data_IF_681668588562
#
_entry.id   IF_681668588562
#
_cell.length_a   1.000
_cell.length_b   1.000
_cell.length_c   1.000
_cell.angle_alpha   90.00
_cell.angle_beta   90.00
_cell.angle_gamma   90.00
#
_symmetry.space_group_name_H-M   'P 1'
#
loop_
_entity.id
_entity.type
_entity.pdbx_description
1 polymer ?
#
# COMPACT_ATOMS: atom_id res chain seq x y z
N UNK A 1 4.72 -15.81 -3.69
CA UNK A 1 4.54 -14.29 -4.03
C UNK A 1 2.87 -14.50 -3.51
N UNK A 2 2.06 -13.43 -3.18
CA UNK A 2 0.99 -13.50 -3.09
C UNK A 2 0.65 -12.23 -3.61
N UNK A 3 -0.66 -12.49 -4.67
CA UNK A 3 -1.21 -11.54 -5.67
C UNK A 3 -2.60 -10.81 -5.36
N UNK A 4 -2.74 -9.79 -5.37
CA UNK A 4 -3.58 -8.90 -4.93
C UNK A 4 -5.05 -8.53 -5.89
N UNK A 5 -5.86 -8.17 -5.49
CA UNK A 5 -6.59 -7.50 -6.69
C UNK A 5 -7.69 -6.88 -6.31
N UNK A 6 -6.63 -5.39 -6.96
CA UNK A 6 -7.81 -4.05 -6.47
C UNK A 6 -9.28 -3.83 -7.18
N UNK A 7 -10.38 -2.82 -6.36
CA UNK A 7 -11.11 -3.27 -7.54
C UNK A 7 -11.56 -1.75 -7.62
N UNK A 8 -12.30 -1.36 -8.94
CA UNK A 8 -12.53 -0.04 -8.94
C UNK A 8 -13.37 0.74 -8.54
N UNK A 9 -13.08 2.23 -7.52
CA UNK A 9 -14.04 3.06 -6.83
C UNK A 9 -14.04 1.99 -5.23
N UNK A 10 -12.86 1.19 -5.00
CA UNK A 10 -12.60 0.94 -3.76
C UNK A 10 -11.62 1.77 -2.81
N UNK A 11 -11.54 1.31 -1.67
CA UNK A 11 -10.31 1.80 -0.42
C UNK A 11 -9.78 0.71 -0.17
N UNK A 12 -8.64 0.86 0.10
CA UNK A 12 -7.95 -0.14 0.63
C UNK A 12 -6.86 0.21 1.42
N UNK A 13 -6.42 -0.38 2.70
CA UNK A 13 -5.92 -0.45 3.77
C UNK A 13 -4.95 -1.00 3.35
N UNK A 14 -3.42 -1.01 3.58
CA UNK A 14 -2.57 -1.97 3.53
C UNK A 14 -1.53 -1.95 4.31
N UNK A 15 -1.15 -2.95 5.63
CA UNK A 15 -0.46 -2.78 6.75
C UNK A 15 1.43 -3.38 6.24
N UNK A 16 1.91 -2.39 6.32
CA UNK A 16 3.06 -2.33 5.97
C UNK A 16 3.95 -3.00 7.01
N UNK A 17 4.70 -4.33 7.30
CA UNK A 17 5.55 -4.42 8.18
C UNK A 17 7.40 -4.13 7.98
N UNK A 18 7.66 -3.49 7.74
CA UNK A 18 9.17 -2.75 7.64
C UNK A 18 10.26 -3.48 8.34
N UNK A 19 11.04 -4.54 7.62
CA UNK A 19 11.60 -5.56 8.37
C UNK A 19 13.39 -5.20 7.35
N UNK A 20 14.65 -5.33 8.27
CA UNK A 20 15.64 -5.14 7.89
C UNK A 20 16.14 -3.51 7.31
N UNK A 21 16.77 -3.70 5.88
CA UNK A 21 17.44 -2.25 4.75
C UNK A 21 16.13 -1.01 4.63
N UNK A 22 14.86 -1.85 4.46
CA UNK A 22 13.69 -1.07 4.29
C UNK A 22 12.34 -0.57 4.85
N UNK A 23 13.01 -0.46 6.80
CA UNK A 23 12.68 0.67 7.65
C UNK A 23 13.07 2.12 7.64
N UNK A 24 14.00 2.33 6.20
CA UNK A 24 14.54 3.18 5.87
C UNK A 24 13.34 4.22 5.14
N UNK A 25 12.61 3.26 4.67
CA UNK A 25 11.33 4.12 3.07
C UNK A 25 10.49 4.76 4.52
N UNK A 26 10.42 6.17 4.00
CA UNK A 26 9.73 7.79 4.63
C UNK A 26 8.48 7.18 4.17
N UNK A 27 7.14 7.80 4.92
CA UNK A 27 5.60 7.79 4.56
C UNK A 27 5.68 8.06 3.43
N UNK A 28 5.97 9.00 2.83
CA UNK A 28 6.25 10.38 1.52
C UNK A 28 6.53 8.85 0.55
N UNK A 29 7.90 8.61 0.60
CA UNK A 29 8.19 7.55 -0.33
C UNK A 29 7.24 6.11 -0.26
N UNK A 30 6.65 5.97 0.11
CA UNK A 30 5.28 4.82 0.05
C UNK A 30 4.52 5.60 -0.50
N UNK A 31 4.01 6.71 -0.47
CA UNK A 31 3.07 7.29 -1.04
C UNK A 31 3.27 7.53 -2.43
N UNK A 32 4.29 8.04 -2.48
CA UNK A 32 4.96 8.23 -4.27
C UNK A 32 4.53 6.95 -4.76
N UNK A 33 5.07 5.66 -4.39
CA UNK A 33 4.71 4.44 -5.26
C UNK A 33 3.39 4.42 -4.90
N UNK A 34 2.87 4.10 -4.40
CA UNK A 34 1.13 3.66 -4.30
C UNK A 34 0.55 4.60 -5.63
N UNK A 35 1.15 6.06 -5.60
CA UNK A 35 0.61 7.06 -6.29
C UNK A 35 0.97 6.98 -8.18
N UNK A 36 2.11 6.52 -7.42
CA UNK A 36 2.39 5.77 -9.27
C UNK A 36 2.14 4.25 -9.73
N UNK A 37 1.73 3.67 -8.83
CA UNK A 37 1.06 2.48 -8.92
C UNK A 37 -0.65 2.60 -9.52
N UNK A 38 -1.31 4.23 -9.85
CA UNK A 38 -2.33 4.30 -9.85
C UNK A 38 -3.56 4.71 -8.72
N UNK A 39 -3.24 4.55 -7.38
CA UNK A 39 -4.15 4.95 -6.22
C UNK A 39 -3.71 6.36 -6.15
N UNK A 40 -5.04 6.83 -5.91
CA UNK A 40 -5.50 8.23 -5.33
C UNK A 40 -5.94 8.36 -3.70
N UNK A 41 -5.53 9.27 -3.42
CA UNK A 41 -6.23 9.99 -1.73
C UNK A 41 -4.70 9.21 -1.35
N UNK A 42 -3.98 8.82 -1.21
CA UNK A 42 -3.10 8.02 -0.86
C UNK A 42 -2.87 8.70 0.95
N UNK A 43 -3.17 7.92 1.94
CA UNK A 43 -2.49 8.72 3.42
C UNK A 43 -1.46 7.63 3.76
N UNK A 44 -0.30 7.95 4.55
CA UNK A 44 0.54 6.54 5.29
C UNK A 44 0.15 7.45 6.34
N UNK A 45 0.18 6.54 7.14
CA UNK A 45 0.38 6.65 9.06
C UNK A 45 1.01 5.16 9.27
N UNK A 46 1.61 5.49 11.11
CA UNK A 46 2.45 4.97 11.52
C UNK A 46 3.75 5.47 11.81
N UNK A 47 4.91 4.73 12.38
CA UNK A 47 5.93 4.90 13.05
C UNK A 47 6.81 3.65 13.26
N UNK A 48 8.05 4.07 12.89
CA UNK A 48 8.69 2.52 13.21
C UNK A 48 8.29 1.75 12.12
N UNK A 49 8.71 0.44 12.54
CA UNK A 49 9.01 -0.74 12.06
C UNK A 49 7.37 -1.35 11.20
N UNK A 50 6.25 -0.54 11.36
CA UNK A 50 4.69 -0.95 11.21
C UNK A 50 3.89 0.39 10.69
N UNK A 51 3.80 0.17 9.60
CA UNK A 51 3.08 1.53 8.50
C UNK A 51 1.54 1.12 8.25
N UNK A 52 0.57 1.90 8.08
CA UNK A 52 -0.52 1.89 7.69
C UNK A 52 -0.52 2.75 6.17
N UNK A 53 -0.96 2.11 5.13
CA UNK A 53 -0.97 3.01 3.94
C UNK A 53 -2.56 3.17 3.36
N UNK A 54 -3.00 3.76 3.47
CA UNK A 54 -4.88 4.22 2.86
C UNK A 54 -4.60 4.39 1.39
N UNK A 55 -5.55 3.86 0.48
CA UNK A 55 -5.52 4.63 -0.73
C UNK A 55 -6.45 4.30 -1.29
N UNK A 56 -7.20 5.16 -2.21
CA UNK A 56 -8.41 4.84 -3.60
C UNK A 56 -8.18 4.28 -4.61
N UNK A 57 -8.31 3.38 -4.82
CA UNK A 57 -8.40 2.83 -6.59
C UNK A 57 -9.54 3.42 -7.59
N UNK A 58 -8.88 4.63 -8.20
CA UNK A 58 -9.78 5.03 -9.43
C UNK A 58 -9.65 4.37 -10.69
N UNK A 59 -9.05 3.05 -11.15
CA UNK A 59 -8.91 2.90 -11.95
C UNK A 59 -9.74 1.62 -12.08
N UNK A 60 -9.38 0.57 -13.62
CA UNK A 60 -9.94 -0.85 -13.54
C UNK A 60 -9.53 -1.87 -12.97
N UNK A 61 -10.23 -2.99 -12.46
CA UNK A 61 -10.24 -3.75 -11.63
C UNK A 61 -8.15 -4.47 -12.22
N UNK A 62 -7.60 -4.41 -10.83
CA UNK A 62 -6.12 -4.36 -10.87
C UNK A 62 -5.19 -5.32 -10.30
N UNK A 63 -4.73 -6.44 -10.97
CA UNK A 63 -4.06 -7.70 -10.22
C UNK A 63 -2.68 -7.10 -9.78
N UNK A 64 -2.30 -7.39 -9.02
CA UNK A 64 -0.89 -6.70 -8.62
C UNK A 64 -0.18 -8.01 -7.35
N UNK A 65 1.52 -8.10 -8.07
CA UNK A 65 2.01 -8.47 -6.94
C UNK A 65 2.18 -7.61 -5.45
N UNK A 66 1.89 -8.53 -4.47
CA UNK A 66 2.32 -7.79 -2.77
C UNK A 66 3.65 -7.66 -3.03
N UNK A 67 4.06 -7.13 -2.19
CA UNK A 67 5.34 -6.94 -1.88
C UNK A 67 5.68 -7.70 -0.55
N UNK A 68 6.61 -8.29 -0.28
CA UNK A 68 6.97 -9.12 0.91
C UNK A 68 6.73 -8.15 2.00
N UNK A 69 6.70 -7.07 2.11
CA UNK A 69 7.08 -5.70 3.20
C UNK A 69 5.20 -5.65 3.40
N UNK A 70 4.21 -6.22 2.54
CA UNK A 70 3.04 -6.13 3.14
C UNK A 70 2.33 -7.03 3.80
N UNK A 71 2.33 -7.03 4.85
CA UNK A 71 1.71 -8.06 5.43
C UNK A 71 0.03 -8.52 5.46
N UNK A 72 -0.80 -6.94 4.99
CA UNK A 72 -1.97 -7.34 5.29
C UNK A 72 -2.88 -6.01 4.30
N UNK A 73 -3.69 -6.55 3.43
CA UNK A 73 -4.27 -5.66 2.72
C UNK A 73 -5.92 -6.08 3.00
N UNK A 74 -6.69 -4.73 3.17
CA UNK A 74 -8.38 -5.21 3.41
C UNK A 74 -9.06 -3.84 2.70
N UNK A 75 -10.00 -3.84 2.08
CA UNK A 75 -11.01 -3.38 1.74
C UNK A 75 -11.93 -2.47 2.48
N UNK A 76 -12.00 -1.01 2.69
CA UNK A 76 -12.33 -0.22 3.58
C UNK A 76 -13.43 0.09 3.19
#
# INVERSE_FOLDING_TARGET
MATFTVRQGKRYRATIALAGIERWASNEMIAERLRKAGFTEVTVTGLGSSRTAEGLWPGPDATAELPPQVSEVMEI
#
